data_IF_611983660198
#
_entry.id   IF_611983660198
#
_cell.length_a   1.000
_cell.length_b   1.000
_cell.length_c   1.000
_cell.angle_alpha   90.00
_cell.angle_beta   90.00
_cell.angle_gamma   90.00
#
_symmetry.space_group_name_H-M   'P 1'
#
loop_
_entity.id
_entity.type
_entity.pdbx_description
1 polymer ?
#
# COMPACT_ATOMS: atom_id res chain seq x y z
N UNK A 1 9.65 -5.56 -6.82
CA UNK A 1 10.11 -6.31 -5.78
C UNK A 1 10.40 -5.16 -5.19
N UNK A 2 9.89 -3.78 -4.29
CA UNK A 2 10.73 -3.11 -3.68
C UNK A 2 12.30 -3.25 -2.72
N UNK A 3 13.08 -2.15 -3.08
CA UNK A 3 14.53 -1.99 -2.47
C UNK A 3 14.94 -0.99 -2.03
N UNK A 4 14.04 -0.87 -0.32
CA UNK A 4 14.49 0.61 -0.02
C UNK A 4 13.80 1.92 -0.54
N UNK A 5 12.88 1.60 -1.39
CA UNK A 5 12.48 2.82 -2.39
C UNK A 5 13.33 3.26 -3.96
N UNK A 6 14.30 2.23 -3.59
CA UNK A 6 15.18 2.54 -4.95
C UNK A 6 14.35 1.97 -5.93
N UNK A 7 13.69 2.94 -6.66
CA UNK A 7 12.46 2.32 -7.59
C UNK A 7 13.45 2.10 -9.24
N UNK A 8 14.35 2.49 -9.13
CA UNK A 8 15.24 2.21 -10.32
C UNK A 8 15.90 0.75 -10.42
N UNK A 9 15.96 0.50 -9.20
CA UNK A 9 16.35 -1.02 -9.04
C UNK A 9 15.18 -2.22 -8.64
N UNK A 10 13.87 -1.71 -9.02
CA UNK A 10 13.01 -3.30 -8.91
C UNK A 10 13.38 -3.69 -9.82
N UNK A 11 12.90 -5.21 -9.73
CA UNK A 11 12.67 -6.22 -10.09
C UNK A 11 11.63 -6.73 -10.36
N UNK A 12 11.14 -8.30 -11.45
CA UNK A 12 10.10 -8.82 -11.22
C UNK A 12 10.67 -9.68 -10.30
N UNK A 13 9.34 -9.86 -9.63
CA UNK A 13 8.94 -10.72 -8.49
C UNK A 13 9.45 -12.10 -8.43
N UNK A 14 10.49 -12.19 -7.23
CA UNK A 14 10.86 -13.79 -7.25
C UNK A 14 9.78 -14.26 -6.18
N UNK A 15 9.12 -15.20 -5.80
CA UNK A 15 8.23 -15.61 -5.52
C UNK A 15 7.95 -17.32 -5.03
N UNK A 16 8.46 -17.75 -3.98
CA UNK A 16 8.12 -18.85 -3.21
C UNK A 16 7.01 -19.87 -3.64
N UNK A 17 6.40 -18.70 -3.77
CA UNK A 17 4.19 -19.47 -3.49
C UNK A 17 4.06 -19.78 -5.38
N UNK A 18 4.99 -19.27 -6.25
CA UNK A 18 4.35 -19.91 -7.62
C UNK A 18 5.67 -19.40 -8.58
N UNK A 19 6.53 -20.01 -9.61
CA UNK A 19 7.50 -19.55 -10.28
C UNK A 19 7.04 -18.29 -11.15
N UNK A 20 5.87 -17.98 -11.36
CA UNK A 20 5.80 -17.26 -12.57
C UNK A 20 5.88 -15.71 -11.52
N UNK A 21 6.30 -14.57 -12.30
CA UNK A 21 6.15 -13.31 -12.24
C UNK A 21 4.75 -12.86 -12.87
N UNK A 22 3.47 -12.99 -13.20
CA UNK A 22 2.90 -12.87 -13.91
C UNK A 22 1.77 -12.47 -12.82
N UNK A 23 1.48 -10.64 -13.15
CA UNK A 23 0.13 -10.62 -12.01
C UNK A 23 -0.82 -11.22 -11.78
N UNK A 24 -1.76 -11.81 -12.69
CA UNK A 24 -2.54 -13.01 -12.21
C UNK A 24 -2.42 -14.02 -11.65
N UNK A 25 -0.83 -14.86 -11.61
CA UNK A 25 -0.55 -16.01 -11.29
C UNK A 25 -0.03 -15.54 -9.84
N UNK A 26 0.57 -14.43 -9.78
CA UNK A 26 0.92 -13.96 -8.06
C UNK A 26 -0.36 -14.00 -7.47
N UNK A 27 -0.99 -13.08 -7.56
CA UNK A 27 -2.57 -13.18 -7.21
C UNK A 27 -3.30 -14.44 -6.65
N UNK A 28 -3.41 -15.32 -7.83
CA UNK A 28 -4.00 -16.93 -7.78
C UNK A 28 -2.44 -17.44 -6.29
N UNK A 29 -1.66 -17.49 -6.51
CA UNK A 29 -0.71 -18.23 -5.49
C UNK A 29 -1.05 -17.21 -3.94
N UNK A 30 -1.04 -15.80 -3.94
CA UNK A 30 -1.60 -15.68 -3.03
C UNK A 30 -2.95 -16.09 -2.12
N UNK A 31 -3.88 -16.42 -3.02
CA UNK A 31 -5.25 -16.10 -3.01
C UNK A 31 -5.09 -18.09 -1.97
N UNK A 32 -4.33 -18.80 -2.99
CA UNK A 32 -4.58 -20.29 -2.65
C UNK A 32 -3.64 -20.39 -0.72
N UNK A 33 -2.36 -19.51 -0.86
CA UNK A 33 -2.13 -19.51 0.23
C UNK A 33 -2.95 -18.97 1.52
N UNK A 34 -4.21 -17.82 1.81
CA UNK A 34 -4.36 -17.10 2.58
C UNK A 34 -5.73 -16.99 1.56
N UNK A 35 -7.11 -16.78 2.08
CA UNK A 35 -7.99 -15.94 1.81
C UNK A 35 -8.05 -14.67 1.73
N UNK A 36 -6.82 -13.70 1.36
CA UNK A 36 -7.00 -12.22 1.95
C UNK A 36 -8.79 -11.41 1.22
N UNK A 37 -9.04 -10.87 1.89
CA UNK A 37 -9.99 -9.98 1.33
C UNK A 37 -9.76 -9.06 0.95
N UNK A 38 -8.26 -7.82 1.08
CA UNK A 38 -7.89 -7.09 0.60
C UNK A 38 -6.70 -7.13 -0.48
N UNK A 39 -6.39 -6.38 -1.40
CA UNK A 39 -4.88 -6.72 -2.26
C UNK A 39 -4.60 -5.24 -2.90
N UNK A 40 -3.56 -4.92 -1.83
CA UNK A 40 -2.27 -3.95 -2.41
C UNK A 40 -1.95 -3.71 -3.76
N UNK A 41 -1.75 -3.28 -4.75
CA UNK A 41 -1.08 -3.38 -5.63
C UNK A 41 -0.30 -1.81 -6.53
N UNK A 42 0.59 -1.20 -6.26
CA UNK A 42 1.46 -0.31 -6.98
C UNK A 42 1.53 -0.80 -8.49
N UNK A 43 0.99 0.63 -9.60
CA UNK A 43 1.39 0.63 -10.30
C UNK A 43 2.48 1.40 -10.82
N UNK A 44 3.95 0.82 -10.52
CA UNK A 44 4.91 1.26 -10.81
C UNK A 44 5.25 2.55 -11.65
N UNK A 45 4.70 2.19 -13.07
CA UNK A 45 5.11 2.81 -14.45
C UNK A 45 3.57 3.93 -14.02
N UNK A 46 2.93 3.93 -13.71
CA UNK A 46 2.00 5.06 -13.55
C UNK A 46 2.51 5.87 -11.50
N UNK A 47 3.40 5.50 -11.30
CA UNK A 47 3.73 6.00 -9.90
C UNK A 47 4.95 6.71 -10.34
N UNK A 48 5.64 6.32 -11.64
CA UNK A 48 6.95 7.14 -11.86
C UNK A 48 6.69 7.99 -13.10
N UNK A 49 5.58 7.76 -13.58
CA UNK A 49 5.47 8.72 -14.61
C UNK A 49 5.94 8.27 -15.73
N UNK A 50 6.45 7.05 -15.78
CA UNK A 50 7.71 6.51 -17.02
C UNK A 50 7.11 5.84 -18.63
N UNK A 51 5.24 6.35 -18.38
CA UNK A 51 4.84 5.51 -19.72
C UNK A 51 3.40 6.39 -19.48
N UNK A 52 3.19 7.45 -20.86
CA UNK A 52 1.83 7.87 -21.07
C UNK A 52 0.95 6.84 -21.56
N UNK A 53 1.21 5.51 -21.47
CA UNK A 53 -0.40 4.94 -22.07
C UNK A 53 -0.07 4.48 -20.74
N UNK A 54 -0.78 4.56 -19.45
CA UNK A 54 -1.12 4.05 -18.02
C UNK A 54 -2.37 2.73 -18.61
N UNK A 55 -2.51 2.35 -19.58
CA UNK A 55 -3.65 1.61 -20.18
C UNK A 55 -2.97 -0.14 -20.39
N UNK A 56 -1.34 -0.13 -20.10
CA UNK A 56 -1.59 -1.72 -19.94
C UNK A 56 -1.45 -2.08 -18.76
N UNK A 57 -0.98 -1.30 -17.62
CA UNK A 57 -1.17 -1.67 -16.34
C UNK A 57 -2.61 -1.51 -15.83
N UNK A 58 -3.28 -0.55 -16.00
CA UNK A 58 -5.01 -0.36 -16.16
C UNK A 58 -5.94 -2.00 -16.40
N UNK A 59 -5.29 -2.38 -17.86
CA UNK A 59 -5.95 -3.45 -18.24
C UNK A 59 -5.17 -4.97 -17.70
N UNK A 60 -4.51 -4.46 -17.18
CA UNK A 60 -3.93 -6.11 -15.74
C UNK A 60 -4.61 -5.58 -14.46
N UNK A 61 -4.74 -4.84 -14.42
CA UNK A 61 -5.61 -4.77 -12.68
C UNK A 61 -7.44 -4.74 -12.62
N UNK A 62 -7.82 -4.53 -14.07
CA UNK A 62 -9.35 -4.94 -14.53
C UNK A 62 -9.10 -6.57 -14.75
N UNK A 63 -8.64 -6.78 -15.66
CA UNK A 63 -8.24 -8.42 -15.60
C UNK A 63 -8.05 -9.40 -14.03
N UNK A 64 -8.12 -8.60 -13.30
CA UNK A 64 -7.76 -9.16 -11.96
C UNK A 64 -8.91 -8.71 -11.16
N UNK A 65 -9.57 -7.76 -11.01
CA UNK A 65 -10.55 -7.78 -10.47
C UNK A 65 -11.97 -8.38 -11.28
N UNK A 66 -11.78 -8.16 -12.33
CA UNK A 66 -12.93 -9.14 -13.29
C UNK A 66 -12.80 -10.60 -12.65
N UNK A 67 -11.78 -11.35 -12.60
CA UNK A 67 -11.21 -12.57 -12.20
C UNK A 67 -11.55 -12.80 -10.64
N UNK A 68 -11.40 -12.06 -9.42
CA UNK A 68 -11.34 -11.44 -8.44
C UNK A 68 -12.89 -10.57 -7.81
N UNK A 69 -14.22 -10.89 -8.19
CA UNK A 69 -14.53 -9.77 -7.99
C UNK A 69 -14.93 -9.40 -6.59
N UNK A 70 -15.01 -10.59 -5.75
CA UNK A 70 -14.53 -10.72 -4.03
C UNK A 70 -13.42 -9.92 -3.49
N UNK A 71 -12.49 -9.53 -4.20
CA UNK A 71 -10.99 -8.85 -3.56
C UNK A 71 -11.14 -7.85 -3.86
N UNK A 72 -11.00 -7.13 -2.83
CA UNK A 72 -11.26 -5.33 -2.56
C UNK A 72 -9.33 -4.82 -3.42
N UNK A 73 -9.60 -4.45 -4.26
CA UNK A 73 -8.50 -3.76 -4.60
C UNK A 73 -7.90 -2.80 -4.10
N UNK A 74 -7.03 -2.18 -3.95
CA UNK A 74 -6.16 -1.10 -3.42
C UNK A 74 -5.17 -0.80 -4.23
N UNK A 75 -5.35 0.42 -5.06
CA UNK A 75 -4.51 0.81 -6.10
C UNK A 75 -3.70 2.02 -5.83
N UNK A 76 -2.00 1.59 -5.92
CA UNK A 76 -1.28 3.03 -5.96
C UNK A 76 -1.18 3.42 -7.34
N UNK A 77 -1.50 4.83 -8.05
CA UNK A 77 -1.14 4.89 -9.13
C UNK A 77 -0.44 6.13 -9.21
N UNK A 78 0.21 6.63 -8.49
CA UNK A 78 0.60 8.16 -8.12
C UNK A 78 -0.25 9.06 -8.61
N UNK A 79 -1.18 9.72 -8.20
CA UNK A 79 -2.75 9.94 -8.46
C UNK A 79 -1.75 11.59 -7.80
N UNK A 80 -1.74 12.56 -8.76
CA UNK A 80 -1.40 13.65 -8.33
C UNK A 80 -2.45 15.06 -8.96
N UNK A 81 -3.52 14.62 -9.67
CA UNK A 81 -4.36 15.32 -9.98
C UNK A 81 -5.88 14.70 -10.21
N UNK A 82 -6.55 15.64 -10.32
CA UNK A 82 -8.04 15.54 -11.04
C UNK A 82 -8.09 14.61 -12.09
N UNK A 83 -7.63 14.67 -13.25
CA UNK A 83 -7.57 14.27 -14.61
C UNK A 83 -7.03 12.51 -14.34
N UNK A 84 -6.40 12.17 -13.64
CA UNK A 84 -5.93 11.07 -13.03
C UNK A 84 -6.27 10.36 -12.46
N UNK A 85 -6.91 10.98 -11.24
CA UNK A 85 -7.88 10.53 -10.51
C UNK A 85 -9.09 10.09 -11.32
N UNK A 86 -9.65 10.81 -11.51
CA UNK A 86 -11.11 10.36 -12.86
C UNK A 86 -11.06 9.35 -14.16
N UNK A 87 -9.88 8.73 -14.04
CA UNK A 87 -9.36 7.72 -15.10
C UNK A 87 -9.30 6.53 -14.28
N UNK A 88 -8.56 6.58 -13.05
CA UNK A 88 -8.31 5.46 -12.38
C UNK A 88 -10.05 5.22 -11.28
N UNK A 89 -10.29 6.08 -11.28
CA UNK A 89 -12.00 5.79 -10.42
C UNK A 89 -12.45 5.08 -11.31
N UNK A 90 -12.62 4.84 -13.02
CA UNK A 90 -13.54 3.86 -13.85
C UNK A 90 -12.93 2.34 -13.36
N UNK A 91 -11.78 2.36 -13.08
CA UNK A 91 -11.85 0.77 -12.23
C UNK A 91 -12.63 0.23 -11.43
N UNK A 92 -13.27 1.19 -10.39
CA UNK A 92 -14.10 0.64 -9.46
C UNK A 92 -13.43 0.43 -8.24
N UNK A 93 -11.89 0.46 -8.15
CA UNK A 93 -11.66 0.02 -7.05
C UNK A 93 -11.29 1.39 -6.15
N UNK A 94 -10.51 0.60 -5.06
CA UNK A 94 -10.15 1.68 -3.60
C UNK A 94 -8.85 2.49 -4.10
N UNK A 95 -8.66 3.77 -4.50
CA UNK A 95 -7.73 4.40 -4.87
C UNK A 95 -6.79 4.94 -3.79
N UNK A 96 -5.14 4.51 -3.85
CA UNK A 96 -4.39 5.68 -3.19
C UNK A 96 -3.91 6.69 -3.15
N UNK A 97 -4.01 7.77 -2.06
CA UNK A 97 -3.06 8.74 -2.59
C UNK A 97 -1.75 9.26 -1.36
N UNK A 98 -0.97 9.12 -2.44
CA UNK A 98 0.60 8.71 -1.94
C UNK A 98 0.83 10.25 -1.30
N UNK A 99 0.89 10.92 -0.49
CA UNK A 99 1.65 12.03 0.20
C UNK A 99 2.80 12.46 -0.93
N UNK A 100 3.58 11.39 -1.09
CA UNK A 100 4.78 11.92 -2.15
C UNK A 100 4.35 12.61 -3.12
N UNK A 101 3.11 12.68 -4.05
CA UNK A 101 2.87 13.07 -5.41
C UNK A 101 1.84 14.81 -4.97
N UNK A 102 2.60 15.00 -4.06
CA UNK A 102 2.16 16.51 -3.80
C UNK A 102 3.46 17.65 -2.85
N UNK A 103 3.58 18.73 -3.39
CA UNK A 103 4.79 18.97 -3.38
C UNK A 103 3.95 20.41 -1.89
N UNK A 104 2.32 20.65 -1.93
CA UNK A 104 1.67 21.14 -1.16
C UNK A 104 0.36 20.65 -0.70
N UNK A 105 -0.37 21.73 0.30
CA UNK A 105 -1.54 20.77 0.81
C UNK A 105 -2.67 21.33 0.00
N UNK A 106 -2.41 22.40 -0.71
CA UNK A 106 -3.46 22.96 -1.49
C UNK A 106 -3.89 21.92 -2.87
N UNK A 107 -3.12 21.64 -3.26
CA UNK A 107 -2.75 20.31 -4.39
C UNK A 107 -3.56 19.02 -4.03
N UNK A 108 -3.17 18.79 -2.73
CA UNK A 108 -4.22 17.71 -2.33
C UNK A 108 -5.16 18.03 -1.99
N UNK A 109 -5.30 19.47 -1.35
CA UNK A 109 -6.95 19.58 -1.00
C UNK A 109 -7.56 19.63 -1.81
N UNK A 110 -7.20 19.85 -3.51
CA UNK A 110 -8.27 19.77 -4.82
C UNK A 110 -8.90 18.51 -4.79
N UNK A 111 -8.11 17.19 -4.73
CA UNK A 111 -8.62 15.87 -5.05
C UNK A 111 -9.71 15.57 -3.52
N UNK A 112 -9.05 16.21 -1.80
CA UNK A 112 -9.97 15.69 -1.12
C UNK A 112 -11.32 16.36 -1.34
N UNK A 113 -11.94 17.28 -2.14
CA UNK A 113 -13.06 17.73 -1.94
C UNK A 113 -14.59 16.70 -3.06
N UNK A 114 -13.70 15.37 -3.86
CA UNK A 114 -14.02 14.76 -4.31
C UNK A 114 -14.45 13.40 -3.09
N UNK A 115 -15.21 12.38 -3.41
CA UNK A 115 -15.71 11.56 -2.67
C UNK A 115 -14.48 10.96 -1.60
N UNK A 116 -14.54 11.00 0.22
CA UNK A 116 -13.13 10.86 0.58
C UNK A 116 -12.80 9.34 0.86
N UNK A 117 -13.66 8.60 -0.51
CA UNK A 117 -13.31 6.94 -0.16
C UNK A 117 -12.20 6.33 -0.96
N UNK A 118 -11.33 6.91 -0.62
CA UNK A 118 -9.59 6.62 -0.75
C UNK A 118 -8.63 6.15 0.26
N UNK A 119 -7.48 5.91 0.23
CA UNK A 119 -6.85 5.80 1.39
C UNK A 119 -5.25 6.53 1.23
N UNK A 120 -5.80 7.52 2.43
CA UNK A 120 -3.96 8.30 2.11
C UNK A 120 -2.97 7.21 2.26
N UNK A 121 -1.88 7.68 1.80
CA UNK A 121 -0.63 6.94 2.11
C UNK A 121 0.29 7.93 2.66
N UNK A 122 0.80 8.26 3.33
CA UNK A 122 1.81 8.99 4.15
C UNK A 122 3.02 8.31 3.73
N UNK A 123 4.08 8.98 3.33
CA UNK A 123 5.29 7.84 2.54
C UNK A 123 6.40 8.37 3.16
N UNK A 124 7.14 7.78 3.92
CA UNK A 124 8.48 8.04 4.22
C UNK A 124 9.54 7.09 3.65
N UNK A 125 10.32 7.75 3.12
CA UNK A 125 11.58 7.67 2.47
C UNK A 125 12.80 7.65 3.35
N UNK A 126 13.60 6.84 2.44
CA UNK A 126 15.09 7.23 3.48
C UNK A 126 15.65 8.45 3.98
N UNK A 127 15.06 9.27 3.12
CA UNK A 127 15.66 10.59 3.04
C UNK A 127 14.24 11.30 4.28
N UNK A 128 13.14 10.93 4.61
CA UNK A 128 12.42 11.16 5.41
C UNK A 128 11.11 10.94 4.66
N UNK A 129 10.19 11.92 5.27
CA UNK A 129 8.68 11.78 4.90
C UNK A 129 8.64 12.74 3.29
N UNK A 130 7.76 12.40 2.83
CA UNK A 130 7.82 13.41 1.43
C UNK A 130 6.31 13.40 1.16
N UNK A 131 5.87 14.84 0.95
CA UNK A 131 4.58 15.55 1.10
C UNK A 131 4.71 16.77 1.86
N UNK A 132 3.12 17.35 1.93
CA UNK A 132 2.50 18.67 2.52
C UNK A 132 3.09 17.58 4.17
N UNK A 133 4.09 18.87 4.92
CA UNK A 133 3.83 18.80 6.27
C UNK A 133 2.79 18.85 6.85
N UNK A 134 2.18 19.46 6.72
CA UNK A 134 0.58 19.90 7.01
C UNK A 134 -0.27 18.18 7.22
N UNK A 135 0.09 17.27 6.84
CA UNK A 135 -0.80 16.18 6.44
C UNK A 135 0.31 15.10 7.73
N UNK A 136 1.13 15.83 8.32
CA UNK A 136 1.43 14.97 9.34
C UNK A 136 1.15 15.49 10.51
N UNK A 137 0.19 16.70 10.51
CA UNK A 137 -0.10 17.35 11.77
C UNK A 137 -1.40 17.82 12.13
N UNK A 138 -2.13 18.01 10.49
CA UNK A 138 -3.72 17.95 10.33
C UNK A 138 -4.40 16.79 9.66
N UNK A 139 -4.65 16.07 11.07
CA UNK A 139 -5.46 15.20 10.36
C UNK A 139 -7.19 14.87 9.89
N UNK A 140 -7.39 16.32 10.06
CA UNK A 140 -8.67 16.65 9.40
C UNK A 140 -8.55 16.53 8.13
N UNK A 141 -7.50 16.58 7.33
CA UNK A 141 -6.64 16.08 5.71
C UNK A 141 -6.80 14.69 5.50
N UNK A 142 -7.23 14.05 6.31
CA UNK A 142 -6.87 12.52 6.41
C UNK A 142 -8.05 12.23 6.05
N UNK A 143 -8.21 10.80 5.17
CA UNK A 143 -9.25 9.47 4.58
C UNK A 143 -8.95 8.82 6.05
N UNK A 144 -10.30 8.16 5.97
CA UNK A 144 -10.55 7.36 7.71
C UNK A 144 -9.09 6.22 7.89
N UNK A 145 -8.90 5.69 6.43
CA UNK A 145 -7.65 4.49 6.14
C UNK A 145 -6.88 5.15 6.16
N UNK A 146 -5.26 5.11 6.69
CA UNK A 146 -4.26 5.75 6.39
C UNK A 146 -2.89 5.27 6.58
N UNK A 147 -2.86 4.32 5.24
CA UNK A 147 -1.45 4.00 5.66
C UNK A 147 -0.20 4.79 5.83
N UNK A 148 0.73 4.12 6.78
CA UNK A 148 1.54 4.78 6.90
C UNK A 148 3.16 3.47 6.47
N UNK A 149 3.29 4.29 5.23
CA UNK A 149 4.39 3.70 4.63
C UNK A 149 5.82 3.78 4.45
N UNK A 150 6.51 3.07 5.30
CA UNK A 150 8.00 3.31 5.69
C UNK A 150 8.42 2.20 4.57
N UNK A 151 9.30 3.04 3.64
CA UNK A 151 9.44 2.35 2.28
C UNK A 151 11.07 2.64 2.51
N UNK A 152 12.24 2.96 3.07
CA UNK A 152 13.19 3.12 3.70
C UNK A 152 13.39 1.03 3.98
N UNK A 153 12.14 1.08 4.88
CA UNK A 153 12.21 -0.89 5.65
C UNK A 153 11.55 -2.02 4.62
N UNK A 154 10.92 -1.23 3.16
CA UNK A 154 10.54 -2.13 2.39
C UNK A 154 11.36 -3.14 1.83
N UNK A 155 11.40 -4.71 1.74
CA UNK A 155 12.45 -5.71 1.26
C UNK A 155 14.09 -5.22 1.89
N UNK A 156 13.92 -4.63 3.24
CA UNK A 156 15.13 -4.24 3.43
C UNK A 156 16.26 -5.29 4.57
N UNK A 157 14.55 -6.37 5.41
CA UNK A 157 15.13 -6.86 6.79
C UNK A 157 15.41 -6.23 7.40
N UNK A 158 14.67 -5.07 7.80
CA UNK A 158 15.23 -4.21 9.23
C UNK A 158 14.44 -4.18 10.59
N UNK A 159 13.14 -4.68 9.79
CA UNK A 159 12.34 -4.86 10.68
C UNK A 159 10.93 -3.16 10.69
N UNK A 160 10.03 -2.94 11.22
CA UNK A 160 9.29 -1.85 11.25
C UNK A 160 9.79 -1.16 12.07
N UNK A 161 9.24 0.39 11.58
CA UNK A 161 9.68 1.85 12.07
C UNK A 161 8.62 2.28 13.29
N UNK A 162 9.07 1.17 14.54
CA UNK A 162 8.12 1.53 15.61
C UNK A 162 8.21 2.94 15.90
N UNK A 163 8.69 3.49 16.37
CA UNK A 163 8.43 4.82 16.75
C UNK A 163 7.59 5.92 15.59
N UNK A 164 7.98 5.52 14.39
CA UNK A 164 6.76 6.49 13.36
C UNK A 164 5.39 5.74 13.26
N UNK A 165 5.13 4.63 13.54
CA UNK A 165 3.72 4.18 13.66
C UNK A 165 3.26 4.51 15.90
N UNK A 166 4.31 4.91 16.09
CA UNK A 166 3.72 5.47 17.65
C UNK A 166 3.46 6.79 17.52
N UNK A 167 4.20 7.23 16.74
CA UNK A 167 3.98 8.80 16.73
C UNK A 167 2.51 8.96 16.13
N UNK A 168 2.58 8.16 15.30
CA UNK A 168 1.44 8.07 13.91
C UNK A 168 -0.12 8.02 14.75
N UNK A 169 -0.19 6.81 15.33
CA UNK A 169 -0.96 6.32 16.36
C UNK A 169 -1.52 7.47 17.46
N UNK A 170 -0.79 7.96 18.14
CA UNK A 170 -0.74 9.19 19.06
C UNK A 170 -1.67 10.26 18.67
N UNK A 171 -1.91 10.44 17.38
CA UNK A 171 -2.83 11.33 16.60
C UNK A 171 -3.86 10.94 15.92
N UNK A 172 -3.98 9.75 15.75
CA UNK A 172 -4.93 8.85 14.66
C UNK A 172 -6.04 8.17 15.48
N UNK A 173 -6.24 9.20 16.66
CA UNK A 173 -7.60 9.00 17.07
C UNK A 173 -9.16 8.81 16.41
N UNK A 174 -9.42 7.95 16.48
CA UNK A 174 -10.81 7.95 15.49
C UNK A 174 -10.20 7.16 13.81
N UNK A 175 -8.97 7.26 13.11
CA UNK A 175 -8.70 6.78 12.27
C UNK A 175 -7.81 5.53 11.71
N UNK A 176 -8.18 4.55 10.91
CA UNK A 176 -7.75 3.42 10.60
C UNK A 176 -6.49 3.10 10.32
N UNK A 177 -5.36 3.02 11.27
CA UNK A 177 -4.06 3.57 10.63
C UNK A 177 -3.35 1.58 10.04
N UNK A 178 -2.95 1.90 8.76
CA UNK A 178 -2.75 0.68 8.54
C UNK A 178 -1.13 0.53 7.80
N UNK A 179 -0.27 -0.55 8.64
CA UNK A 179 1.31 -0.30 8.28
C UNK A 179 1.95 -1.10 7.19
N UNK A 180 2.72 -1.10 7.07
CA UNK A 180 3.10 -0.71 5.23
C UNK A 180 5.10 -0.81 5.40
N UNK A 181 5.62 -1.58 4.89
CA UNK A 181 7.12 -1.94 5.61
C UNK A 181 8.01 -2.29 6.43
N UNK A 182 8.46 -3.34 6.37
CA UNK A 182 9.21 -3.80 7.19
C UNK A 182 8.48 -5.05 8.00
N UNK A 183 7.56 -5.56 7.22
CA UNK A 183 6.97 -6.43 8.51
C UNK A 183 7.65 -7.92 7.89
N UNK A 184 7.76 -8.96 8.94
CA UNK A 184 8.92 -9.77 8.89
C UNK A 184 8.36 -11.08 9.12
N UNK A 185 7.54 -11.21 10.20
CA UNK A 185 6.99 -12.87 10.59
C UNK A 185 6.04 -12.27 11.74
N UNK A 186 5.35 -12.89 11.93
CA UNK A 186 4.06 -13.14 12.84
C UNK A 186 4.40 -12.77 13.84
N UNK A 187 5.03 -12.35 14.66
CA UNK A 187 5.27 -11.75 15.73
C UNK A 187 5.36 -10.26 15.31
N UNK A 188 5.65 -9.88 14.73
CA UNK A 188 5.47 -8.71 13.97
C UNK A 188 4.50 -8.02 14.07
N UNK A 189 3.33 -9.04 13.61
CA UNK A 189 1.77 -8.77 13.41
C UNK A 189 1.22 -9.08 14.53
N UNK A 190 1.64 -9.87 15.73
CA UNK A 190 1.03 -9.17 17.29
C UNK A 190 1.27 -7.96 17.83
N UNK A 191 2.42 -7.80 17.50
CA UNK A 191 2.92 -6.26 18.05
C UNK A 191 2.38 -5.64 17.27
N UNK A 192 1.82 -5.32 15.94
CA UNK A 192 1.15 -4.23 15.50
C UNK A 192 -0.27 -4.41 15.77
N UNK A 193 -1.13 -5.44 16.05
CA UNK A 193 -2.17 -5.64 16.42
C UNK A 193 -2.38 -4.70 18.00
N UNK A 194 -1.64 -5.80 19.17
CA UNK A 194 -1.39 -5.04 20.58
C UNK A 194 -0.69 -3.26 20.18
N UNK A 195 -0.75 -2.66 19.38
CA UNK A 195 -0.43 -1.26 19.58
C UNK A 195 -1.76 -0.78 18.19
N UNK A 196 -3.10 -1.37 18.51
CA UNK A 196 -4.25 -1.14 17.65
C UNK A 196 -4.30 -0.71 16.14
N UNK A 197 -2.87 -1.16 15.70
CA UNK A 197 -2.73 -0.77 13.93
C UNK A 197 -4.05 -1.41 13.29
N UNK A 198 -5.00 -0.72 12.25
CA UNK A 198 -5.73 -1.86 11.60
C UNK A 198 -5.72 -2.75 11.02
N UNK A 199 -5.25 -2.61 10.08
CA UNK A 199 -4.14 -3.72 9.29
C UNK A 199 -2.78 -3.34 8.61
N UNK A 200 -2.08 -4.46 8.16
CA UNK A 200 -0.80 -4.64 7.44
C UNK A 200 -0.57 -4.84 6.00
N UNK A 201 0.09 -4.03 5.51
CA UNK A 201 0.98 -4.47 4.12
C UNK A 201 1.54 -5.58 4.02
N UNK A 202 1.66 -6.69 3.67
CA UNK A 202 2.72 -7.60 3.74
C UNK A 202 3.05 -7.65 2.17
N UNK A 203 4.56 -8.50 2.02
CA UNK A 203 4.66 -8.56 0.73
C UNK A 203 6.09 -9.44 0.53
N UNK A 204 7.07 -9.29 0.91
CA UNK A 204 8.25 -9.97 1.05
C UNK A 204 8.46 -11.08 2.31
N UNK A 205 7.57 -11.00 3.34
CA UNK A 205 6.88 -11.89 4.01
C UNK A 205 6.46 -13.52 3.65
N UNK A 206 5.45 -12.68 2.66
CA UNK A 206 4.16 -14.04 2.23
C UNK A 206 5.42 -14.32 1.11
N UNK A 207 5.97 -13.41 0.03
CA UNK A 207 6.33 -14.25 -1.09
C UNK A 207 7.81 -15.14 -0.80
N UNK A 208 8.32 -15.03 0.12
CA UNK A 208 9.59 -15.93 1.09
C UNK A 208 9.25 -17.07 1.69
N UNK A 209 7.57 -16.93 1.99
CA UNK A 209 7.21 -18.19 3.44
C UNK A 209 7.28 -17.84 4.43
N UNK A 210 7.71 -16.32 5.25
CA UNK A 210 7.85 -16.42 6.54
C UNK A 210 6.78 -16.78 7.41
N UNK A 211 5.43 -16.43 6.88
CA UNK A 211 4.32 -16.37 7.41
C UNK A 211 3.53 -16.90 7.08
N UNK A 212 3.11 -18.63 7.99
CA UNK A 212 2.88 -19.34 7.36
C UNK A 212 0.89 -19.14 7.06
N UNK A 213 0.03 -20.19 6.89
CA UNK A 213 -1.55 -19.95 6.67
C UNK A 213 -2.27 -20.11 8.56
N UNK A 214 -1.52 -21.02 9.16
CA UNK A 214 -1.88 -20.90 10.27
C UNK A 214 -1.72 -20.08 11.43
N UNK A 215 -0.57 -19.04 11.06
CA UNK A 215 -0.14 -17.95 11.87
C UNK A 215 -0.90 -16.96 10.80
N UNK A 216 -1.24 -16.88 9.58
CA UNK A 216 -2.49 -15.92 9.27
C UNK A 216 -4.12 -16.05 10.11
N UNK A 217 -4.06 -17.24 10.05
CA UNK A 217 -5.35 -17.72 10.95
C UNK A 217 -5.37 -17.22 12.22
N UNK A 218 -4.27 -17.73 13.19
CA UNK A 218 -4.09 -17.37 14.50
C UNK A 218 -4.48 -15.52 14.80
N UNK A 219 -3.95 -14.29 14.23
CA UNK A 219 -3.60 -13.32 14.61
C UNK A 219 -5.71 -12.83 14.19
N UNK A 220 -6.25 -13.61 13.10
CA UNK A 220 -7.81 -12.89 12.80
C UNK A 220 -8.68 -13.05 14.08
N UNK A 221 -7.81 -13.77 15.08
CA UNK A 221 -8.78 -14.21 16.21
C UNK A 221 -8.46 -12.84 17.27
#
# INVERSE_FOLDING_TARGET
VAKKGDRAAYQAIHSQLTPSSQPLDIVAALLELYPFQQLYIADLNAIQKLDTRHENNYNVIASIKERYPALELWVDAGISNNVELNFWQKLGTRLIIGSENFINISDYSLLNTLDKNYILSLDFMPLGYQGPAELLTKTECWSQDVIVMSLSNVGANNGMNIDLLQKTMARAKGFNIIAAGGIRNVDDLIMLKEMGISAALLATALHQKQISTEQLESIKQ
#
